data_IF_047358448487
#
_entry.id   IF_047358448487
#
_cell.length_a   1.000
_cell.length_b   1.000
_cell.length_c   1.000
_cell.angle_alpha   90.00
_cell.angle_beta   90.00
_cell.angle_gamma   90.00
#
_symmetry.space_group_name_H-M   'P 1'
#
loop_
_entity.id
_entity.type
_entity.pdbx_description
1 polymer ?
#
# COMPACT_ATOMS: atom_id res chain seq x y z
N UNK A 1 -7.61 25.80 0.75
CA UNK A 1 -7.49 25.26 -0.65
C UNK A 1 -6.22 24.08 0.03
N UNK A 2 -6.87 22.62 0.02
CA UNK A 2 -6.28 21.46 0.54
C UNK A 2 -5.59 21.28 -0.77
N UNK A 3 -4.02 21.93 -0.65
CA UNK A 3 -3.10 21.35 -1.68
C UNK A 3 -2.64 20.03 -1.41
N UNK A 4 -3.49 18.92 -1.45
CA UNK A 4 -3.55 17.41 -1.42
C UNK A 4 -2.03 17.31 -2.53
N UNK A 5 -1.39 16.37 -1.54
CA UNK A 5 0.10 15.88 -2.69
C UNK A 5 -0.70 15.17 -3.32
N UNK A 6 -0.46 14.51 -4.78
CA UNK A 6 -1.44 14.14 -5.85
C UNK A 6 -1.05 12.73 -5.82
N UNK A 7 -1.87 11.31 -5.25
CA UNK A 7 -1.18 10.13 -4.97
C UNK A 7 -2.11 9.41 -6.54
N UNK A 8 -0.99 8.51 -6.57
CA UNK A 8 -1.80 7.32 -7.65
C UNK A 8 -1.19 5.73 -6.82
N UNK A 9 -1.75 5.26 -7.64
CA UNK A 9 -2.30 3.38 -7.16
C UNK A 9 -1.58 2.89 -8.14
N UNK A 10 -0.72 1.95 -8.98
CA UNK A 10 0.12 0.97 -9.58
C UNK A 10 0.28 -0.40 -9.44
N UNK A 11 -0.57 -1.11 -10.03
CA UNK A 11 0.32 -2.91 -9.72
C UNK A 11 1.55 -3.12 -9.34
N UNK A 12 1.57 -3.93 -8.46
CA UNK A 12 2.85 -4.31 -8.13
C UNK A 12 3.89 -5.26 -9.02
N UNK A 13 5.22 -4.88 -8.70
CA UNK A 13 5.76 -5.32 -9.40
C UNK A 13 6.55 -6.07 -8.58
N UNK A 14 6.52 -7.65 -8.28
CA UNK A 14 6.67 -8.61 -7.00
C UNK A 14 8.77 -8.90 -6.91
N UNK A 15 8.97 -8.65 -8.24
CA UNK A 15 10.78 -8.14 -8.22
C UNK A 15 11.48 -7.16 -7.52
N UNK A 16 10.92 -5.87 -7.97
CA UNK A 16 11.03 -4.51 -7.52
C UNK A 16 10.61 -4.41 -6.22
N UNK A 17 9.37 -4.24 -5.91
CA UNK A 17 8.80 -3.96 -4.67
C UNK A 17 9.09 -4.74 -3.51
N UNK A 18 8.95 -5.67 -3.58
CA UNK A 18 9.46 -6.52 -2.60
C UNK A 18 10.59 -6.00 -1.95
N UNK A 19 11.89 -5.51 -2.37
CA UNK A 19 12.86 -4.57 -2.04
C UNK A 19 12.36 -3.45 -0.99
N UNK A 20 11.35 -3.09 -1.78
CA UNK A 20 11.68 -1.51 -1.08
C UNK A 20 10.20 -1.89 -0.37
N UNK A 21 9.31 -2.62 -0.33
CA UNK A 21 8.12 -3.35 0.75
C UNK A 21 9.33 -3.41 2.03
N UNK A 22 10.34 -4.08 1.67
CA UNK A 22 10.91 -4.53 3.14
C UNK A 22 11.13 -3.41 3.83
N UNK A 23 11.55 -2.34 3.56
CA UNK A 23 11.85 -1.26 4.38
C UNK A 23 10.66 -0.39 4.93
N UNK A 24 9.55 -0.92 4.43
CA UNK A 24 8.36 -0.29 5.40
C UNK A 24 8.06 -1.42 6.40
N UNK A 25 7.98 -2.99 6.20
CA UNK A 25 7.90 -3.77 7.11
C UNK A 25 9.37 -4.13 7.85
N UNK A 26 10.01 -3.49 8.12
CA UNK A 26 11.05 -3.40 9.24
C UNK A 26 10.44 -2.16 9.75
N UNK A 27 9.90 -1.42 9.41
CA UNK A 27 9.36 -0.50 10.66
C UNK A 27 8.54 -1.11 12.02
N UNK A 28 9.07 -0.99 12.68
CA UNK A 28 8.22 -1.44 14.20
C UNK A 28 6.87 -0.75 14.54
N UNK A 29 6.89 0.48 13.79
CA UNK A 29 5.51 1.18 13.83
C UNK A 29 4.53 0.63 13.19
N UNK A 30 4.61 0.23 11.67
CA UNK A 30 3.53 -0.66 10.77
C UNK A 30 3.32 -1.67 11.45
N UNK A 31 4.70 -2.72 11.48
CA UNK A 31 4.54 -3.81 12.21
C UNK A 31 3.29 -4.05 13.09
N UNK A 32 3.80 -3.06 14.44
CA UNK A 32 2.85 -2.85 15.58
C UNK A 32 1.54 -2.63 15.33
N UNK A 33 1.20 -1.89 14.54
CA UNK A 33 -0.30 -1.62 13.47
C UNK A 33 -1.34 -2.53 12.85
N UNK A 34 -0.18 -3.43 12.34
CA UNK A 34 -0.78 -4.15 11.29
C UNK A 34 -0.81 -5.58 11.39
N UNK A 35 0.20 -6.08 12.74
CA UNK A 35 0.07 -7.67 12.92
C UNK A 35 -0.27 -7.36 14.72
N UNK A 36 0.64 -6.60 15.19
CA UNK A 36 0.28 -6.26 16.78
C UNK A 36 1.48 -6.10 17.35
N UNK A 37 1.62 -5.95 18.57
CA UNK A 37 2.88 -5.44 19.72
C UNK A 37 4.02 -6.54 19.77
N UNK A 38 4.11 -7.63 19.59
CA UNK A 38 4.35 -8.81 19.63
C UNK A 38 5.12 -9.59 18.09
N UNK A 39 4.88 -8.98 16.99
CA UNK A 39 5.33 -9.10 15.69
C UNK A 39 6.84 -8.74 15.22
N UNK A 40 7.89 -9.79 15.09
CA UNK A 40 8.88 -9.39 14.50
C UNK A 40 8.76 -8.64 12.91
N UNK A 41 9.76 -7.25 13.00
CA UNK A 41 9.79 -7.29 11.54
C UNK A 41 9.84 -8.22 10.53
N UNK A 42 9.19 -8.14 9.43
CA UNK A 42 9.46 -9.49 8.35
C UNK A 42 10.83 -8.92 7.62
N UNK A 43 11.28 -9.90 7.11
CA UNK A 43 12.53 -10.48 6.43
C UNK A 43 11.97 -10.25 4.87
N UNK A 44 13.07 -10.43 4.00
CA UNK A 44 12.16 -10.42 2.40
C UNK A 44 11.41 -11.54 2.25
N UNK A 45 11.92 -12.64 2.84
CA UNK A 45 11.57 -14.16 2.51
C UNK A 45 9.91 -13.77 2.89
N UNK A 46 9.55 -13.61 3.95
CA UNK A 46 8.11 -13.32 4.71
C UNK A 46 7.36 -12.07 3.58
N UNK A 47 8.01 -11.11 3.33
CA UNK A 47 7.36 -9.96 1.91
C UNK A 47 7.15 -10.60 1.31
N UNK A 48 7.81 -11.71 0.61
CA UNK A 48 7.49 -11.88 -0.64
C UNK A 48 6.29 -12.95 -0.47
N UNK A 49 6.45 -14.07 0.30
CA UNK A 49 5.45 -15.06 0.41
C UNK A 49 3.64 -13.85 0.48
N UNK A 50 4.05 -12.54 1.31
CA UNK A 50 2.45 -12.48 1.61
C UNK A 50 2.62 -11.58 0.49
N UNK A 51 3.23 -10.74 -0.49
CA UNK A 51 2.91 -9.86 -1.71
C UNK A 51 2.25 -10.89 -2.68
N UNK A 52 2.66 -11.95 -3.31
CA UNK A 52 2.84 -13.19 -3.65
C UNK A 52 0.75 -14.02 -3.32
N UNK A 53 1.30 -14.06 -2.13
CA UNK A 53 -0.78 -14.14 -1.52
C UNK A 53 -1.27 -13.04 -2.02
N UNK A 54 -1.28 -11.75 -1.49
CA UNK A 54 -2.11 -10.84 -1.45
C UNK A 54 -2.46 -10.89 -2.89
N UNK A 55 -1.43 -10.66 -3.66
CA UNK A 55 -1.82 -10.71 -5.48
C UNK A 55 -2.71 -11.71 -5.97
N UNK A 56 -2.49 -13.08 -5.51
CA UNK A 56 -3.36 -14.12 -6.06
C UNK A 56 -5.12 -13.73 -5.26
N UNK A 57 -5.22 -12.95 -3.99
CA UNK A 57 -6.64 -13.49 -3.37
C UNK A 57 -7.15 -12.07 -3.76
N UNK A 58 -6.48 -10.98 -4.22
CA UNK A 58 -6.74 -9.54 -4.64
C UNK A 58 -5.91 -9.41 -6.03
N UNK A 59 -6.23 -7.66 -5.45
CA UNK A 59 -5.18 -6.53 -6.72
C UNK A 59 -4.11 -5.84 -5.63
N UNK A 60 -2.98 -6.35 -5.59
CA UNK A 60 -2.12 -5.53 -4.34
C UNK A 60 -1.27 -4.35 -5.50
N UNK A 61 -1.43 -2.86 -4.54
CA UNK A 61 -1.29 -2.21 -5.32
C UNK A 61 -0.12 -1.18 -4.20
N UNK A 62 0.79 -0.55 -5.31
CA UNK A 62 1.91 0.84 -5.06
C UNK A 62 1.09 1.95 -4.76
N UNK A 63 1.56 2.56 -3.55
CA UNK A 63 0.56 3.63 -3.43
C UNK A 63 1.99 4.61 -3.70
N UNK A 64 1.70 5.73 -4.71
CA UNK A 64 2.89 6.57 -4.66
C UNK A 64 2.14 7.82 -4.70
N UNK A 65 2.58 8.86 -4.42
CA UNK A 65 3.03 10.14 -4.34
C UNK A 65 3.82 10.79 -5.48
N UNK A 66 3.38 12.44 -5.50
CA UNK A 66 4.23 12.95 -6.38
C UNK A 66 4.84 13.98 -6.32
N UNK A 67 5.98 14.13 -6.06
CA UNK A 67 6.74 14.96 -5.24
C UNK A 67 8.17 15.73 -5.90
N UNK A 68 8.51 16.72 -5.65
CA UNK A 68 9.65 17.36 -6.74
C UNK A 68 10.10 16.31 -8.07
N UNK A 69 8.99 16.62 -8.73
CA UNK A 69 8.70 15.97 -10.32
C UNK A 69 8.73 14.54 -10.28
N UNK A 70 8.89 13.77 -9.46
CA UNK A 70 8.53 12.02 -9.51
C UNK A 70 7.81 11.92 -8.83
N UNK A 71 7.21 10.65 -8.94
CA UNK A 71 6.56 9.61 -8.27
C UNK A 71 7.34 8.69 -7.36
N UNK A 72 7.25 8.84 -6.13
CA UNK A 72 7.46 7.79 -4.82
C UNK A 72 6.97 6.92 -4.39
N UNK A 73 7.03 5.95 -4.42
CA UNK A 73 6.30 4.80 -3.77
C UNK A 73 6.58 4.86 -2.48
N UNK A 74 5.57 5.22 -1.88
CA UNK A 74 5.61 5.07 -0.05
C UNK A 74 4.68 4.39 0.83
N UNK A 75 4.27 3.19 0.19
CA UNK A 75 3.47 2.12 0.63
C UNK A 75 2.92 1.36 -0.22
N UNK A 76 1.56 0.15 0.42
CA UNK A 76 1.01 -0.37 -0.74
C UNK A 76 -0.50 -0.57 -0.16
N UNK A 77 -1.77 -1.22 -0.62
CA UNK A 77 -2.88 -1.74 -0.65
C UNK A 77 -3.28 -2.48 -1.21
N UNK A 78 -3.95 -3.95 -0.90
CA UNK A 78 -4.91 -4.84 -1.42
C UNK A 78 -6.05 -4.59 -1.57
N UNK A 79 -6.39 -4.32 -2.76
CA UNK A 79 -7.94 -4.73 -2.77
C UNK A 79 -8.40 -5.96 -3.89
N UNK A 80 -8.78 -6.44 -2.12
CA UNK A 80 -9.36 -7.80 -2.40
C UNK A 80 -10.91 -7.49 -1.70
N UNK A 81 -11.83 -8.90 -1.84
CA UNK A 81 -13.23 -8.66 -1.53
C UNK A 81 -13.54 -8.88 0.45
N UNK A 82 -12.41 -9.48 1.12
CA UNK A 82 -12.33 -9.93 1.65
C UNK A 82 -11.57 -9.07 3.23
N UNK A 83 -10.59 -8.19 2.51
CA UNK A 83 -9.90 -7.07 3.54
C UNK A 83 -8.98 -6.12 2.47
N UNK A 84 -8.87 -5.07 2.81
CA UNK A 84 -8.55 -3.83 2.16
C UNK A 84 -7.03 -3.46 2.70
N UNK A 85 -6.33 -4.01 3.37
CA UNK A 85 -4.83 -3.91 4.17
C UNK A 85 -4.44 -2.52 3.11
N UNK A 86 -3.60 -1.46 3.99
CA UNK A 86 -3.03 -0.48 3.62
C UNK A 86 -2.43 -0.25 4.60
N UNK A 87 -0.99 0.28 4.00
CA UNK A 87 0.35 0.25 4.36
C UNK A 87 0.79 1.51 4.43
N UNK A 88 1.07 2.91 4.79
CA UNK A 88 1.42 3.94 4.55
C UNK A 88 3.19 3.41 5.36
N UNK A 89 3.93 2.93 4.49
CA UNK A 89 5.47 2.48 4.36
C UNK A 89 6.27 3.70 5.12
N UNK A 90 6.19 4.93 4.55
CA UNK A 90 7.20 5.76 4.48
C UNK A 90 6.66 6.84 6.05
N UNK A 91 7.37 6.99 6.65
CA UNK A 91 6.77 7.98 8.16
C UNK A 91 6.22 9.21 7.35
N UNK A 92 7.19 10.15 6.69
CA UNK A 92 6.93 11.50 6.09
C UNK A 92 5.94 11.34 5.56
N UNK A 93 5.01 10.33 5.35
CA UNK A 93 3.51 10.47 4.59
C UNK A 93 2.25 10.17 5.37
N UNK A 94 2.66 9.53 6.91
CA UNK A 94 1.72 9.31 8.12
C UNK A 94 1.26 10.34 8.41
N UNK A 95 -0.06 10.08 8.42
CA UNK A 95 -0.70 11.21 9.21
C UNK A 95 -1.34 11.98 8.19
N UNK A 96 -1.07 12.10 7.08
CA UNK A 96 -1.55 13.27 6.41
C UNK A 96 -2.60 13.37 5.07
N UNK A 97 -3.58 12.15 5.20
CA UNK A 97 -4.83 12.03 4.65
C UNK A 97 -4.96 10.84 3.27
N UNK A 98 -3.27 10.75 3.55
CA UNK A 98 -3.15 9.79 2.24
C UNK A 98 -3.74 8.68 2.16
N UNK A 99 -4.33 8.18 3.03
CA UNK A 99 -5.33 6.61 3.91
C UNK A 99 -6.67 6.78 3.34
N UNK A 100 -7.06 8.15 3.18
CA UNK A 100 -8.48 8.55 2.85
C UNK A 100 -8.25 8.53 1.42
N UNK A 101 -7.21 9.38 0.62
CA UNK A 101 -7.23 9.42 -0.93
C UNK A 101 -7.07 7.85 -1.69
N UNK A 102 -6.04 7.01 -0.56
CA UNK A 102 -6.63 5.86 -1.35
C UNK A 102 -7.27 5.33 -0.96
N UNK A 103 -8.28 4.82 0.00
CA UNK A 103 -9.84 4.33 0.18
C UNK A 103 -10.56 5.23 -0.87
N UNK A 104 -10.60 6.28 -1.72
CA UNK A 104 -11.80 7.10 -1.95
C UNK A 104 -11.72 6.72 -3.84
N UNK A 105 -10.20 6.71 -4.26
CA UNK A 105 -9.61 5.59 -5.37
C UNK A 105 -10.10 4.35 -5.46
N UNK A 106 -9.67 3.39 -3.86
CA UNK A 106 -10.35 2.07 -4.06
C UNK A 106 -11.61 2.33 -4.26
N UNK A 107 -12.51 2.69 -3.82
CA UNK A 107 -13.75 3.26 -3.53
C UNK A 107 -14.37 3.69 -5.10
N UNK A 108 -13.99 4.12 -6.20
CA UNK A 108 -13.63 4.48 -7.52
C UNK A 108 -13.54 3.57 -8.53
N UNK A 109 -12.25 2.75 -8.20
CA UNK A 109 -11.98 1.16 -9.14
C UNK A 109 -13.06 0.54 -8.90
N UNK A 110 -13.81 -0.05 -7.55
CA UNK A 110 -14.74 -0.98 -7.30
C UNK A 110 -16.17 -0.46 -8.09
N UNK A 111 -16.25 1.15 -7.96
CA UNK A 111 -17.40 1.28 -8.88
C UNK A 111 -17.50 0.77 -10.75
N UNK A 112 -16.38 1.05 -10.80
CA UNK A 112 -15.87 1.02 -12.09
C UNK A 112 -16.17 -0.57 -12.47
N UNK A 113 -16.12 -1.41 -11.24
CA UNK A 113 -16.25 -2.92 -11.71
C UNK A 113 -17.33 -3.44 -11.52
N UNK A 114 -18.09 -2.89 -10.45
CA UNK A 114 -19.62 -3.11 -10.90
C UNK A 114 -20.29 -2.65 -11.85
N UNK A 115 -20.03 -1.38 -12.71
CA UNK A 115 -21.08 -0.60 -13.83
C UNK A 115 -20.56 -1.42 -15.33
N UNK A 116 -19.89 -2.61 -15.02
CA UNK A 116 -19.44 -3.36 -16.36
C UNK A 116 -20.06 -4.62 -16.31
N UNK A 117 -21.22 -4.73 -15.91
CA UNK A 117 -21.75 -5.72 -15.75
C UNK A 117 -23.25 -5.46 -16.44
#
# INVERSE_FOLDING_TARGET
MDNQTPIRLRPVNLYEDCKLALQWYQDLEVIHFSEGPDVEPYDLITVQAMYEYLNSIGKLLIIEVFEDGEWVSIGDVTFSKESIPIVIGDRKYRSRGIGTEVMKKIIELAKKKIGKN
#
